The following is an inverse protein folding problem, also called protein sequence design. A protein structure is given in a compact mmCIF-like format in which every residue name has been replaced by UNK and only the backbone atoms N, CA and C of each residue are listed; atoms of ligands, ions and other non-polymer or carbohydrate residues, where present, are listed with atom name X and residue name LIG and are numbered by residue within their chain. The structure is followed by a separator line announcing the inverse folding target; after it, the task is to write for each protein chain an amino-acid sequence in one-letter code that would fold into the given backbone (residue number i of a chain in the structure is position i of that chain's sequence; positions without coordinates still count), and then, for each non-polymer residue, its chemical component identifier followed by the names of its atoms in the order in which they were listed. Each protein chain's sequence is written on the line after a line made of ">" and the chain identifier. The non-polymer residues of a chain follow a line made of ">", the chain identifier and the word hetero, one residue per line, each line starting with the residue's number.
data_IF_825970287935
#
_entry.id   IF_825970287935
#
_cell.length_a   1.000
_cell.length_b   1.000
_cell.length_c   1.000
_cell.angle_alpha   90.00
_cell.angle_beta   90.00
_cell.angle_gamma   90.00
#
_symmetry.space_group_name_H-M   'P 1'
#
loop_
_entity.id
_entity.type
_entity.pdbx_description
1 polymer ?
#
# COMPACT_ATOMS: atom_id res chain seq x y z
N UNK A 1 31.40 13.93 3.68
CA UNK A 1 29.76 12.86 3.37
C UNK A 1 28.84 13.01 2.28
N UNK A 2 29.04 12.16 1.48
CA UNK A 2 27.67 12.24 0.41
C UNK A 2 26.20 12.33 1.68
N UNK A 3 25.53 12.66 0.94
CA UNK A 3 24.03 12.73 1.49
C UNK A 3 23.39 11.27 0.84
N UNK A 4 23.22 10.65 1.83
CA UNK A 4 21.98 9.45 1.65
C UNK A 4 20.73 9.91 0.82
N UNK A 5 20.58 9.52 -0.55
CA UNK A 5 19.28 9.39 -0.95
C UNK A 5 18.29 8.87 -0.23
N UNK A 6 17.55 9.99 0.35
CA UNK A 6 15.87 8.90 1.07
C UNK A 6 15.08 8.92 0.02
N UNK A 7 13.99 8.18 0.07
CA UNK A 7 13.26 7.79 -0.83
C UNK A 7 11.63 7.66 0.39
N UNK A 8 10.93 8.29 -0.63
CA UNK A 8 9.41 9.07 0.02
C UNK A 8 8.37 8.27 -0.77
N UNK A 9 7.69 7.11 -0.21
CA UNK A 9 6.67 6.55 -1.20
C UNK A 9 5.08 7.36 -0.74
N UNK A 10 4.08 7.93 -1.10
CA UNK A 10 3.07 8.10 -0.69
C UNK A 10 2.02 7.84 -1.47
N UNK A 11 0.94 6.77 -0.97
CA UNK A 11 -0.15 6.06 -0.67
C UNK A 11 -1.23 7.33 -0.68
N UNK A 12 -1.86 7.60 -1.81
CA UNK A 12 -3.60 8.16 -1.81
C UNK A 12 -4.58 7.50 -1.91
N UNK A 13 -5.12 7.34 -0.67
CA UNK A 13 -6.53 5.90 -1.10
C UNK A 13 -7.46 6.89 -1.57
N UNK A 14 -8.02 6.25 -2.67
CA UNK A 14 -9.38 6.29 -3.26
C UNK A 14 -8.54 7.37 -4.50
N UNK A 15 -7.41 7.85 -4.78
CA UNK A 15 -7.18 8.71 -5.99
C UNK A 15 -7.29 8.04 -7.09
N UNK A 16 -8.59 8.53 -7.67
CA UNK A 16 -8.58 7.74 -9.00
C UNK A 16 -7.75 8.86 -9.99
N UNK A 17 -7.61 8.16 -11.14
CA UNK A 17 -6.91 8.62 -11.99
C UNK A 17 -7.61 9.19 -12.96
N UNK A 18 -8.46 9.08 -13.49
CA UNK A 18 -9.10 10.27 -14.24
C UNK A 18 -9.16 11.75 -13.50
N UNK A 19 -9.48 11.49 -12.17
CA UNK A 19 -10.02 12.81 -11.54
C UNK A 19 -8.34 13.66 -11.43
N UNK A 20 -7.22 13.07 -11.29
CA UNK A 20 -6.26 13.62 -10.79
C UNK A 20 -4.67 14.33 -11.98
N UNK A 21 -5.29 13.38 -13.13
CA UNK A 21 -4.43 13.25 -14.08
C UNK A 21 -5.51 14.35 -15.21
N UNK A 22 -6.48 14.21 -15.17
CA UNK A 22 -7.46 15.02 -16.89
C UNK A 22 -8.12 15.77 -14.96
N UNK A 23 -9.17 15.77 -15.07
CA UNK A 23 -9.70 16.49 -13.91
C UNK A 23 -9.49 17.47 -13.27
N UNK A 24 -8.49 17.91 -12.38
CA UNK A 24 -8.18 18.45 -11.29
C UNK A 24 -6.91 18.79 -11.82
N UNK A 25 -5.75 18.09 -12.78
CA UNK A 25 -4.68 18.77 -13.10
C UNK A 25 -4.19 20.26 -12.63
N UNK A 26 -4.74 21.30 -13.17
CA UNK A 26 -4.59 22.40 -13.27
C UNK A 26 -4.43 23.08 -11.46
N UNK A 27 -5.48 22.22 -11.01
CA UNK A 27 -5.85 22.33 -9.43
C UNK A 27 -4.83 21.55 -8.42
N UNK A 28 -3.92 20.63 -9.19
CA UNK A 28 -3.17 20.55 -8.22
C UNK A 28 -1.44 20.47 -8.21
N UNK A 29 -1.33 21.63 -8.05
CA UNK A 29 -0.08 22.02 -8.31
C UNK A 29 1.30 21.24 -8.30
N UNK A 30 1.12 20.31 -6.82
CA UNK A 30 2.42 19.88 -6.71
C UNK A 30 2.61 18.18 -7.48
N UNK A 31 1.19 17.95 -7.55
CA UNK A 31 0.90 16.59 -8.18
C UNK A 31 1.02 16.73 -9.88
N UNK A 32 0.38 17.74 -10.36
CA UNK A 32 1.16 18.45 -11.92
C UNK A 32 2.49 18.43 -12.30
N UNK A 33 3.36 19.12 -10.78
CA UNK A 33 4.66 19.27 -10.87
C UNK A 33 5.94 17.67 -10.95
N UNK A 34 5.23 17.25 -10.10
CA UNK A 34 5.54 15.83 -10.34
C UNK A 34 5.23 14.98 -11.32
N UNK A 35 4.59 15.05 -12.12
CA UNK A 35 4.11 14.77 -13.12
C UNK A 35 5.19 15.13 -14.52
N UNK A 36 5.23 16.43 -14.61
CA UNK A 36 5.95 17.29 -15.57
C UNK A 36 7.38 16.90 -15.47
N UNK A 37 7.78 16.64 -14.54
CA UNK A 37 9.34 16.45 -14.25
C UNK A 37 9.47 14.87 -13.94
N UNK A 38 8.49 14.08 -14.07
CA UNK A 38 8.98 12.47 -13.57
C UNK A 38 7.91 11.86 -14.88
N UNK A 39 7.83 10.72 -14.14
CA UNK A 39 7.30 9.67 -15.16
C UNK A 39 5.91 9.13 -14.16
N UNK A 40 4.57 9.43 -15.15
CA UNK A 40 3.12 9.07 -14.86
C UNK A 40 2.40 8.12 -15.74
N UNK A 41 1.42 7.62 -14.79
CA UNK A 41 0.87 6.59 -15.91
C UNK A 41 -0.02 6.16 -14.85
N UNK A 42 -1.40 5.43 -15.74
CA UNK A 42 -2.08 4.75 -14.85
C UNK A 42 -1.81 3.14 -14.63
N UNK A 43 -2.01 2.68 -13.41
CA UNK A 43 -1.82 1.40 -12.58
C UNK A 43 -2.12 0.61 -12.56
N UNK A 44 -2.96 -0.74 -12.89
CA UNK A 44 -3.40 -1.84 -12.52
C UNK A 44 -3.56 -1.75 -10.98
N UNK A 45 -4.50 -1.98 -10.47
CA UNK A 45 -4.94 -2.54 -9.05
C UNK A 45 -4.82 -4.06 -8.53
N UNK A 46 -5.12 -4.46 -7.18
CA UNK A 46 -5.30 -5.82 -7.18
C UNK A 46 -7.05 -6.12 -7.28
N UNK A 47 -7.35 -7.20 -7.51
CA UNK A 47 -8.32 -7.81 -7.50
C UNK A 47 -8.61 -8.56 -6.01
N UNK A 48 -9.79 -8.10 -5.45
CA UNK A 48 -10.97 -7.20 -5.58
C UNK A 48 -10.06 -5.83 -4.96
N UNK A 49 -9.84 -4.43 -5.56
CA UNK A 49 -9.37 -3.39 -5.62
C UNK A 49 -10.08 -2.24 -3.82
N UNK A 50 -9.72 -3.05 -2.81
CA UNK A 50 -10.27 -2.46 -1.29
C UNK A 50 -8.79 -2.42 -0.49
N UNK A 51 -9.06 -1.16 0.10
CA UNK A 51 -7.84 -0.59 0.60
C UNK A 51 -7.30 -1.66 1.20
N UNK A 52 -7.70 -2.52 2.12
CA UNK A 52 -6.50 -3.38 3.04
C UNK A 52 -5.71 -4.24 2.01
N UNK A 53 -6.73 -4.84 1.30
CA UNK A 53 -5.80 -5.92 0.70
C UNK A 53 -4.42 -5.40 -0.56
N UNK A 54 -5.60 -4.46 -1.26
CA UNK A 54 -4.17 -3.19 -2.40
C UNK A 54 -3.26 -2.47 -1.47
N UNK A 55 -3.07 -2.14 -0.42
CA UNK A 55 -2.23 -1.60 0.24
C UNK A 55 -0.82 -2.92 0.61
N UNK A 56 -1.38 -3.75 0.81
CA UNK A 56 -0.84 -4.45 1.92
C UNK A 56 -0.20 -5.62 0.40
N UNK A 57 -0.56 -5.78 -0.59
CA UNK A 57 0.06 -6.20 -2.04
C UNK A 57 0.94 -5.41 -2.46
N UNK A 58 0.61 -3.95 -2.34
CA UNK A 58 1.37 -3.18 -2.63
C UNK A 58 2.67 -3.20 -2.21
N UNK A 59 2.60 -3.35 -0.77
CA UNK A 59 4.18 -3.54 0.29
C UNK A 59 4.67 -5.00 0.61
N UNK A 60 4.25 -5.99 -0.20
CA UNK A 60 4.66 -6.92 -0.44
C UNK A 60 4.99 -8.15 -1.39
N UNK A 61 4.39 -7.17 -2.37
CA UNK A 61 4.57 -7.80 -3.80
C UNK A 61 3.74 -8.74 -3.95
N UNK A 62 2.76 -9.46 -3.17
CA UNK A 62 2.00 -10.30 -3.16
C UNK A 62 1.07 -10.24 -3.89
N UNK A 63 -0.43 -10.83 -4.25
CA UNK A 63 -1.34 -10.86 -4.56
C UNK A 63 -2.49 -11.37 -3.45
N UNK A 64 -3.87 -10.86 -3.43
CA UNK A 64 -4.94 -11.18 -2.36
C UNK A 64 -4.72 -12.70 -2.10
N UNK A 65 -4.50 -13.67 -3.13
CA UNK A 65 -4.38 -15.41 -2.98
C UNK A 65 -3.35 -15.39 -2.38
N UNK A 66 -2.38 -15.35 -2.26
CA UNK A 66 -1.03 -15.01 -2.05
C UNK A 66 -0.86 -15.16 -0.36
N UNK A 67 -1.98 -13.34 0.09
CA UNK A 67 -1.76 -13.18 1.14
C UNK A 67 -3.33 -13.34 1.88
N UNK A 68 -4.28 -14.28 1.07
CA UNK A 68 -5.49 -14.75 1.86
C UNK A 68 -6.37 -13.31 2.26
N UNK A 69 -6.04 -12.39 1.98
CA UNK A 69 -6.88 -11.18 2.43
C UNK A 69 -7.31 -10.28 1.46
N UNK A 70 -8.69 -10.72 1.06
CA UNK A 70 -9.77 -9.98 0.30
C UNK A 70 -10.51 -8.57 0.98
N UNK A 71 -10.32 -8.04 2.11
CA UNK A 71 -10.74 -6.98 2.64
C UNK A 71 -10.37 -7.13 4.00
N UNK A 72 -11.25 -5.94 4.86
CA UNK A 72 -11.37 -5.76 5.91
C UNK A 72 -11.74 -7.21 6.99
N UNK A 73 -12.87 -7.85 6.59
CA UNK A 73 -13.23 -9.02 7.36
C UNK A 73 -12.92 -10.34 5.90
N UNK A 74 -12.56 -11.09 6.66
CA UNK A 74 -12.26 -12.57 5.80
C UNK A 74 -12.62 -13.80 6.33
N UNK A 75 -13.09 -14.31 5.51
CA UNK A 75 -13.78 -15.63 6.49
C UNK A 75 -12.65 -16.25 6.82
N UNK A 76 -13.03 -17.20 8.19
CA UNK A 76 -11.75 -17.85 9.29
C UNK A 76 -11.81 -18.85 8.82
N UNK A 77 -12.99 -19.76 7.88
CA UNK A 77 -12.96 -20.61 7.65
C UNK A 77 -13.77 -21.12 6.52
N UNK A 78 -14.01 -22.20 5.62
CA UNK A 78 -14.95 -22.35 4.65
C UNK A 78 -16.51 -22.26 5.00
N UNK A 79 -16.90 -21.80 6.15
CA UNK A 79 -18.37 -21.18 6.16
C UNK A 79 -18.17 -20.02 6.21
N UNK A 80 -19.35 -19.23 6.10
CA UNK A 80 -20.06 -17.74 5.48
C UNK A 80 -20.53 -17.14 7.14
N UNK A 81 -20.34 -18.04 8.12
CA UNK A 81 -21.07 -17.39 9.34
C UNK A 81 -19.75 -17.16 10.37
N UNK A 82 -18.29 -17.62 10.24
CA UNK A 82 -17.35 -16.66 11.04
C UNK A 82 -16.33 -16.23 9.85
N UNK A 83 -16.41 -14.80 10.29
CA UNK A 83 -15.57 -13.33 10.08
C UNK A 83 -14.36 -13.16 10.80
N UNK A 84 -13.01 -13.17 10.06
CA UNK A 84 -11.90 -12.53 11.23
C UNK A 84 -11.56 -11.09 10.54
N UNK A 85 -11.07 -10.25 11.45
CA UNK A 85 -10.17 -8.76 10.83
C UNK A 85 -9.26 -9.55 10.29
N UNK A 86 -8.98 -8.35 8.85
CA UNK A 86 -7.15 -8.64 8.17
C UNK A 86 -6.68 -7.26 9.47
N UNK A 87 -5.70 -8.10 10.43
CA UNK A 87 -4.70 -7.61 11.13
C UNK A 87 -3.47 -7.29 10.21
N UNK A 88 -2.28 -6.86 11.36
CA UNK A 88 -0.91 -7.00 10.39
C UNK A 88 -0.57 -8.58 10.70
N UNK A 89 -0.94 -9.13 11.75
CA UNK A 89 -0.88 -10.55 11.87
C UNK A 89 -1.32 -11.61 10.65
N UNK A 90 -1.99 -11.39 10.20
CA UNK A 90 -2.34 -11.99 9.01
C UNK A 90 -1.13 -11.80 7.64
N UNK A 91 -0.29 -11.22 7.89
CA UNK A 91 0.64 -11.23 6.97
C UNK A 91 1.83 -11.82 7.18
N UNK A 92 2.03 -12.94 6.64
CA UNK A 92 3.20 -13.69 6.90
C UNK A 92 4.21 -13.80 5.76
N UNK A 93 4.24 -12.91 5.09
CA UNK A 93 5.32 -12.33 4.35
C UNK A 93 6.02 -10.84 4.65
N UNK A 94 7.25 -10.73 4.30
CA UNK A 94 7.87 -9.39 4.00
C UNK A 94 7.18 -8.49 3.48
N UNK A 95 7.60 -7.25 3.87
CA UNK A 95 6.86 -5.91 3.49
C UNK A 95 8.27 -5.24 3.08
N UNK A 96 8.65 -4.15 1.98
CA UNK A 96 9.45 -3.66 1.57
C UNK A 96 9.85 -3.04 3.65
N UNK A 97 9.37 -2.75 4.01
CA UNK A 97 10.01 -2.08 5.58
C UNK A 97 10.68 -3.20 6.48
N UNK A 98 10.31 -4.28 6.36
CA UNK A 98 10.87 -5.31 6.85
C UNK A 98 12.25 -6.09 6.09
N UNK A 99 12.10 -5.73 5.14
CA UNK A 99 13.41 -6.58 4.13
C UNK A 99 14.57 -4.92 4.45
N UNK A 100 13.72 -3.68 4.24
CA UNK A 100 14.87 -2.60 4.24
C UNK A 100 15.54 -2.53 5.63
N UNK A 101 14.28 -2.55 6.77
CA UNK A 101 15.13 -2.60 8.55
C UNK A 101 16.09 -3.72 8.74
N UNK A 102 15.92 -4.71 8.25
CA UNK A 102 17.00 -5.82 8.05
C UNK A 102 18.09 -5.69 7.11
N UNK A 103 18.46 -4.60 6.63
CA UNK A 103 19.00 -4.22 5.59
C UNK A 103 19.96 -3.07 6.49
N UNK A 104 19.54 -2.85 7.56
CA UNK A 104 20.17 -1.43 8.71
C UNK A 104 19.82 -0.52 8.12
N UNK A 105 18.57 0.05 7.38
CA UNK A 105 18.17 1.49 7.10
C UNK A 105 17.20 1.71 7.84
N UNK A 106 16.84 2.98 8.24
CA UNK A 106 16.12 3.73 8.78
C UNK A 106 14.77 3.74 8.10
N UNK A 107 13.77 3.00 8.67
CA UNK A 107 12.54 3.44 7.84
C UNK A 107 11.53 3.93 8.69
N UNK A 108 10.20 4.90 8.03
CA UNK A 108 9.25 5.67 9.41
C UNK A 108 7.92 4.81 8.16
N UNK A 109 7.25 4.40 9.06
CA UNK A 109 5.21 4.19 8.78
C UNK A 109 4.62 5.18 8.90
N UNK A 110 3.60 5.87 8.40
CA UNK A 110 2.67 6.87 8.99
C UNK A 110 1.54 6.10 8.32
N UNK A 111 0.57 5.85 8.94
CA UNK A 111 -0.96 5.78 8.42
C UNK A 111 -1.02 4.69 7.31
N UNK A 112 -0.46 3.76 7.73
CA UNK A 112 -0.44 2.65 6.61
C UNK A 112 -1.06 1.29 7.13
N UNK A 113 -2.77 1.50 6.02
CA UNK A 113 -2.91 0.00 6.78
C UNK A 113 -2.93 -1.05 6.85
N UNK A 114 -3.48 -1.75 7.99
CA UNK A 114 -3.29 -3.12 8.36
C UNK A 114 -2.26 -3.36 9.18
N UNK A 115 -1.41 -2.34 9.59
CA UNK A 115 -0.32 -2.05 10.68
C UNK A 115 -0.38 -2.98 12.09
N UNK A 116 -1.55 -2.64 12.41
CA UNK A 116 -2.19 -3.06 14.20
C UNK A 116 -2.32 -4.99 13.93
N UNK A 117 -1.28 -5.27 15.04
CA UNK A 117 -0.62 -4.52 16.51
C UNK A 117 0.51 -4.65 15.49
N UNK A 118 1.27 -3.04 15.97
CA UNK A 118 2.65 -3.20 15.80
C UNK A 118 3.69 -4.13 16.26
N UNK A 119 4.67 -4.36 15.03
CA UNK A 119 5.74 -5.60 15.20
C UNK A 119 6.89 -4.68 15.56
N UNK A 120 7.57 -5.68 16.45
CA UNK A 120 8.94 -4.61 17.03
C UNK A 120 9.62 -4.65 16.22
#
# INVERSE_FOLDING_TARGET
>A
MSMSRKVLIIGLDCAEPSLVFDKWRDQLPNLSRLMSEGVYGELESIIPPITVPAWTSMMSGKDPGELGIYGFRNRADYSYARMRIATASAVTYDRVWDLLSRAGKTVILVAVPQTYPPRP
#
